data_IF_165273113909
#
_entry.id   IF_165273113909
#
_cell.length_a   1.000
_cell.length_b   1.000
_cell.length_c   1.000
_cell.angle_alpha   90.00
_cell.angle_beta   90.00
_cell.angle_gamma   90.00
#
_symmetry.space_group_name_H-M   'P 1'
#
loop_
_entity.id
_entity.type
_entity.pdbx_description
1 polymer ?
#
# COMPACT_ATOMS: atom_id res chain seq x y z
N UNK A 1 -7.62 -18.84 -1.51
CA UNK A 1 -7.39 -17.59 -2.72
C UNK A 1 -5.52 -17.43 -2.26
N UNK A 2 -4.94 -17.60 -3.31
CA UNK A 2 -3.72 -16.68 -3.50
C UNK A 2 -3.22 -15.90 -2.55
N UNK A 3 -1.89 -15.62 -2.17
CA UNK A 3 -1.66 -14.58 -1.53
C UNK A 3 -0.38 -13.64 -2.65
N UNK A 4 -0.74 -12.93 -2.74
CA UNK A 4 0.57 -12.18 -3.55
C UNK A 4 0.75 -10.83 -3.05
N UNK A 5 2.17 -10.42 -3.17
CA UNK A 5 3.43 -9.84 -2.49
C UNK A 5 2.56 -8.28 -3.77
N UNK A 6 2.80 -7.41 -2.80
CA UNK A 6 2.85 -6.11 -3.27
C UNK A 6 3.24 -4.47 -2.68
N UNK A 7 3.90 -4.82 -3.49
CA UNK A 7 5.20 -3.53 -3.12
C UNK A 7 4.64 -1.74 -3.56
N UNK A 8 4.40 -0.77 -2.61
CA UNK A 8 4.36 0.39 -3.31
C UNK A 8 4.96 1.43 -2.82
N UNK A 9 4.60 2.24 -3.24
CA UNK A 9 5.36 3.86 -2.66
C UNK A 9 4.40 4.82 -2.42
N UNK A 10 4.40 5.17 -1.37
CA UNK A 10 3.64 6.06 -1.09
C UNK A 10 4.41 8.03 -0.61
N UNK A 11 3.53 8.98 -1.45
CA UNK A 11 4.56 10.23 -1.63
C UNK A 11 3.88 11.19 -0.97
N UNK A 12 4.44 12.09 -0.18
CA UNK A 12 3.76 12.86 0.51
C UNK A 12 3.13 14.03 -0.42
N UNK A 13 1.95 14.64 -0.26
CA UNK A 13 1.18 15.48 -1.10
C UNK A 13 1.33 16.53 -1.03
N UNK A 14 1.47 18.05 -1.87
CA UNK A 14 1.21 19.36 -0.92
C UNK A 14 -0.29 19.51 -0.51
N UNK A 15 -1.23 18.99 -0.88
CA UNK A 15 -2.54 19.29 -0.12
C UNK A 15 -2.90 17.94 1.18
N UNK A 16 -1.96 16.84 0.56
CA UNK A 16 -2.48 15.82 2.48
C UNK A 16 -1.43 16.30 3.51
N UNK A 17 -0.23 16.43 3.17
CA UNK A 17 0.80 17.16 4.00
C UNK A 17 1.57 16.26 4.32
N UNK A 18 1.52 14.87 5.28
CA UNK A 18 2.08 13.92 5.35
C UNK A 18 1.37 12.63 4.94
N UNK A 19 2.24 11.06 5.05
CA UNK A 19 1.97 10.33 4.39
C UNK A 19 1.26 9.57 5.65
N UNK A 20 -0.61 9.18 5.67
CA UNK A 20 -0.61 8.32 6.66
C UNK A 20 -0.34 6.86 7.25
N UNK A 21 -0.61 6.83 8.39
CA UNK A 21 0.36 5.74 8.77
C UNK A 21 -0.24 4.01 8.16
N UNK A 22 0.48 2.95 7.86
CA UNK A 22 0.08 2.30 7.14
C UNK A 22 -1.07 1.24 7.42
N UNK A 23 -0.71 1.18 9.13
CA UNK A 23 -1.66 0.51 9.80
C UNK A 23 -3.19 1.00 9.48
N UNK A 24 -3.20 2.56 9.52
CA UNK A 24 -4.80 2.65 9.31
C UNK A 24 -5.41 2.92 8.14
N UNK A 25 -4.40 2.62 6.96
CA UNK A 25 -4.40 2.43 5.84
C UNK A 25 -5.20 1.19 5.52
N UNK A 26 -4.48 -0.11 6.38
CA UNK A 26 -4.82 -1.27 5.91
C UNK A 26 -6.28 -1.68 7.34
N UNK A 27 -6.34 -0.90 8.26
CA UNK A 27 -7.38 -1.08 8.92
C UNK A 27 -9.12 -1.54 8.73
N UNK A 28 -9.47 -2.02 7.72
CA UNK A 28 -10.66 -2.44 7.22
C UNK A 28 -10.51 -3.20 5.92
N UNK A 29 -9.26 -3.68 5.84
CA UNK A 29 -8.82 -4.60 4.94
C UNK A 29 -8.61 -6.06 5.41
N UNK A 30 -9.45 -7.14 5.96
CA UNK A 30 -8.73 -8.07 6.55
C UNK A 30 -7.92 -9.32 5.00
N UNK A 31 -7.97 -9.11 4.49
CA UNK A 31 -7.10 -9.98 3.21
C UNK A 31 -5.80 -9.10 3.44
N UNK A 32 -5.31 -8.37 3.64
CA UNK A 32 -4.05 -7.29 4.14
C UNK A 32 -3.35 -7.78 5.47
N UNK A 33 -1.99 -7.97 5.12
CA UNK A 33 -0.91 -8.06 5.73
C UNK A 33 0.41 -7.28 5.31
N UNK A 34 0.66 -6.35 6.64
CA UNK A 34 1.47 -5.68 6.37
C UNK A 34 2.93 -5.99 6.34
N UNK A 35 3.74 -6.54 5.41
CA UNK A 35 5.38 -7.18 5.59
C UNK A 35 6.07 -6.36 5.77
N UNK A 36 6.17 -5.14 5.04
CA UNK A 36 7.43 -3.99 5.52
C UNK A 36 6.67 -2.80 5.54
N UNK A 37 6.92 -1.12 6.20
CA UNK A 37 6.79 0.11 5.91
C UNK A 37 7.99 0.32 6.45
N UNK A 38 8.53 1.05 5.77
CA UNK A 38 9.91 2.19 6.26
C UNK A 38 9.42 3.73 5.34
N UNK A 39 9.81 4.34 6.15
CA UNK A 39 9.69 5.97 5.80
C UNK A 39 10.89 6.55 5.41
N UNK A 40 11.25 7.03 4.48
CA UNK A 40 12.41 8.02 3.77
C UNK A 40 12.56 8.99 4.26
N UNK A 41 14.06 9.49 4.04
CA UNK A 41 14.45 11.01 4.43
C UNK A 41 13.40 11.70 3.45
N UNK A 42 12.87 11.45 2.38
CA UNK A 42 11.77 12.34 2.03
C UNK A 42 10.50 12.61 2.26
N UNK A 43 10.26 11.62 3.37
CA UNK A 43 9.00 11.82 3.43
C UNK A 43 8.62 10.79 3.09
N UNK A 44 8.46 10.03 1.87
CA UNK A 44 8.00 9.05 1.47
C UNK A 44 7.57 7.71 2.20
N UNK A 45 7.07 6.95 2.14
CA UNK A 45 7.05 5.35 2.62
C UNK A 45 6.87 4.26 1.83
N UNK A 46 8.07 3.19 1.60
CA UNK A 46 7.69 2.54 0.91
C UNK A 46 7.85 1.35 1.57
N UNK A 47 6.39 0.23 1.20
CA UNK A 47 5.43 -0.53 1.70
C UNK A 47 5.48 -1.89 1.01
N UNK A 48 5.29 -2.67 1.79
CA UNK A 48 5.16 -3.96 0.61
C UNK A 48 3.94 -5.02 1.82
N UNK A 49 3.24 -5.69 1.42
CA UNK A 49 1.93 -6.22 1.75
C UNK A 49 1.74 -7.57 0.94
N UNK A 50 0.75 -8.19 2.32
CA UNK A 50 0.67 -9.23 1.72
C UNK A 50 -1.02 -9.51 1.33
N UNK A 51 -1.22 -9.54 0.25
CA UNK A 51 -2.96 -9.70 -0.38
C UNK A 51 -3.31 -10.95 -0.60
N UNK A 52 -4.44 -11.41 0.31
CA UNK A 52 -5.16 -12.57 -0.17
C UNK A 52 -6.28 -12.42 -1.33
N UNK A 53 -6.34 -12.36 -2.84
CA UNK A 53 -6.71 -12.05 -3.80
C UNK A 53 -6.96 -13.44 -4.84
N UNK A 54 -7.96 -12.85 -5.88
CA UNK A 54 -8.43 -14.62 -6.84
C UNK A 54 -7.45 -14.49 -7.51
N UNK A 55 -6.87 -13.16 -8.14
CA UNK A 55 -5.84 -12.80 -8.91
C UNK A 55 -4.49 -11.66 -8.71
N UNK A 56 -4.02 -11.40 -9.58
CA UNK A 56 -3.25 -10.26 -9.59
C UNK A 56 -3.16 -9.08 -9.43
N UNK A 57 -4.24 -8.74 -10.82
CA UNK A 57 -5.19 -7.41 -10.67
C UNK A 57 -5.72 -7.43 -9.50
N UNK A 58 -6.58 -8.09 -8.72
CA UNK A 58 -7.32 -7.98 -8.11
C UNK A 58 -6.77 -7.75 -6.70
N UNK A 59 -5.29 -7.83 -6.49
CA UNK A 59 -3.93 -7.96 -5.57
C UNK A 59 -3.61 -6.12 -5.54
N UNK A 60 -3.52 -5.99 -7.06
CA UNK A 60 -3.04 -4.91 -7.51
C UNK A 60 -4.42 -3.39 -7.40
N UNK A 61 -5.11 -3.80 -7.36
CA UNK A 61 -6.57 -3.32 -7.12
C UNK A 61 -6.61 -2.42 -5.21
N UNK A 62 -6.60 -4.16 -4.81
CA UNK A 62 -6.49 -3.65 -2.88
C UNK A 62 -5.17 -2.80 -2.54
N UNK A 63 -3.95 -3.21 -3.28
CA UNK A 63 -3.20 -1.98 -2.48
C UNK A 63 -2.83 -1.12 -3.62
N UNK A 64 -3.12 -0.61 -4.50
CA UNK A 64 -3.77 0.40 -4.79
C UNK A 64 -4.98 0.96 -3.99
N UNK A 65 -6.08 0.79 -3.56
CA UNK A 65 -6.94 1.27 -2.14
C UNK A 65 -6.05 1.71 -0.66
N UNK A 66 -5.49 0.58 -0.42
CA UNK A 66 -4.36 0.94 0.75
C UNK A 66 -3.21 2.18 0.50
N UNK A 67 -2.77 2.12 -0.90
CA UNK A 67 -1.96 3.60 -1.25
C UNK A 67 -2.42 4.85 -1.18
N UNK A 68 -3.71 4.66 -1.69
CA UNK A 68 -4.55 5.89 -2.37
C UNK A 68 -5.20 6.60 -0.54
N UNK A 69 -5.07 5.84 0.05
CA UNK A 69 -5.48 5.95 1.98
C UNK A 69 -4.27 6.86 2.53
N UNK A 70 -3.28 6.01 1.95
CA UNK A 70 -1.91 6.78 2.54
C UNK A 70 -1.56 8.23 2.23
N UNK A 71 -1.44 7.70 0.77
CA UNK A 71 -1.97 9.51 0.28
C UNK A 71 -2.11 9.21 -1.62
N UNK A 72 -2.79 9.97 -1.59
CA UNK A 72 -3.40 10.64 -3.19
C UNK A 72 -2.17 10.30 -3.79
N UNK A 73 -2.52 9.64 -5.06
CA UNK A 73 -1.35 9.25 -6.41
C UNK A 73 -0.16 8.94 -6.10
N UNK A 74 0.34 7.86 -5.10
CA UNK A 74 0.83 6.78 -4.65
C UNK A 74 0.82 5.97 -6.28
N UNK A 75 2.13 5.28 -5.50
CA UNK A 75 2.54 4.08 -7.02
C UNK A 75 2.16 2.16 -6.05
N UNK A 76 1.84 1.33 -6.71
CA UNK A 76 1.96 0.98 -6.48
C UNK A 76 2.06 -0.80 -7.77
N UNK A 77 3.11 -1.71 -7.67
CA UNK A 77 3.13 -2.98 -8.30
C UNK A 77 2.90 -4.15 -7.70
N UNK A 78 2.88 -5.55 -8.00
CA UNK A 78 2.89 -6.82 -7.72
C UNK A 78 3.57 -7.15 -7.85
N UNK A 79 4.11 -7.80 -7.50
CA UNK A 79 5.43 -8.75 -7.12
C UNK A 79 5.36 -10.32 -7.80
N UNK A 80 6.26 -10.74 -8.51
CA UNK A 80 5.76 -11.83 -9.37
C UNK A 80 6.56 -13.03 -8.52
#
# INVERSE_FOLDING_TARGET
>A
MPTFRVSGTALPTAEAGDVASIDDAVAGEDAVQVEEAVRQDDGSVQFTLHVDAADAAAAAEVGWRVADRMSPGSTVTVLA
#
